data_IF_480826714329
#
_entry.id   IF_480826714329
#
_cell.length_a   1.000
_cell.length_b   1.000
_cell.length_c   1.000
_cell.angle_alpha   90.00
_cell.angle_beta   90.00
_cell.angle_gamma   90.00
#
_symmetry.space_group_name_H-M   'P 1'
#
loop_
_entity.id
_entity.type
_entity.pdbx_description
1 polymer ?
#
# COMPACT_ATOMS: atom_id res chain seq x y z
N UNK A 1 -9.93 22.26 -33.60
CA UNK A 1 -10.10 20.98 -32.46
C UNK A 1 -9.54 21.61 -31.30
N UNK A 2 -10.50 22.14 -30.14
CA UNK A 2 -10.62 21.98 -28.75
C UNK A 2 -10.11 21.02 -28.27
N UNK A 3 -8.86 19.99 -27.71
CA UNK A 3 -9.20 19.21 -26.92
C UNK A 3 -9.92 19.69 -25.31
N UNK A 4 -10.83 19.29 -24.95
CA UNK A 4 -11.92 19.40 -23.88
C UNK A 4 -10.58 19.37 -22.70
N UNK A 5 -10.18 20.30 -22.45
CA UNK A 5 -9.28 19.94 -21.08
C UNK A 5 -10.40 19.89 -19.71
N UNK A 6 -10.70 18.66 -19.61
CA UNK A 6 -11.15 17.91 -18.21
C UNK A 6 -10.21 17.72 -17.11
N UNK A 7 -9.32 18.79 -17.14
CA UNK A 7 -8.33 19.12 -16.01
C UNK A 7 -9.44 19.36 -14.74
N UNK A 8 -8.88 18.19 -13.81
CA UNK A 8 -9.40 18.90 -12.23
C UNK A 8 -8.43 19.78 -11.54
N UNK A 9 -8.84 20.79 -10.91
CA UNK A 9 -8.14 21.55 -10.36
C UNK A 9 -7.32 21.02 -9.41
N UNK A 10 -6.24 20.96 -9.15
CA UNK A 10 -5.27 20.43 -8.52
C UNK A 10 -5.79 20.34 -7.09
N UNK A 11 -5.93 21.48 -6.14
CA UNK A 11 -6.96 21.88 -4.75
C UNK A 11 -7.63 20.83 -4.53
N UNK A 12 -8.76 20.53 -5.45
CA UNK A 12 -9.60 19.67 -4.93
C UNK A 12 -8.75 18.40 -5.31
N UNK A 13 -7.93 17.86 -5.28
CA UNK A 13 -6.84 16.85 -4.69
C UNK A 13 -6.73 16.40 -3.30
N UNK A 14 -6.50 17.76 -2.84
CA UNK A 14 -5.74 17.93 -1.66
C UNK A 14 -6.37 16.96 -0.57
N UNK A 15 -8.06 17.43 -0.70
CA UNK A 15 -8.61 16.49 0.45
C UNK A 15 -8.13 15.16 0.58
N UNK A 16 -8.16 14.53 -0.82
CA UNK A 16 -8.20 12.99 -1.13
C UNK A 16 -6.92 12.67 -0.60
N UNK A 17 -5.83 13.58 -1.39
CA UNK A 17 -4.03 13.15 -0.85
C UNK A 17 -4.38 13.03 0.58
N UNK A 18 -4.21 14.24 1.39
CA UNK A 18 -4.32 14.08 2.72
C UNK A 18 -5.09 12.47 3.62
N UNK A 19 -6.27 12.62 2.94
CA UNK A 19 -6.78 10.83 3.63
C UNK A 19 -5.91 9.80 3.41
N UNK A 20 -5.48 9.75 2.06
CA UNK A 20 -4.25 8.57 1.71
C UNK A 20 -2.69 8.73 2.82
N UNK A 21 -2.72 10.08 3.17
CA UNK A 21 -1.50 10.38 4.41
C UNK A 21 -1.94 9.73 5.28
N UNK A 22 -3.24 10.27 5.74
CA UNK A 22 -3.60 9.68 6.93
C UNK A 22 -3.93 7.97 7.34
N UNK A 23 -4.37 7.30 6.27
CA UNK A 23 -4.58 5.52 6.02
C UNK A 23 -3.13 5.00 6.58
N UNK A 24 -2.13 5.95 5.24
CA UNK A 24 -0.78 5.21 5.48
C UNK A 24 -0.07 5.52 7.02
N UNK A 25 -0.17 6.93 7.35
CA UNK A 25 0.31 6.65 9.04
C UNK A 25 -0.62 5.95 9.85
N UNK A 26 -1.90 5.66 9.84
CA UNK A 26 -2.62 4.10 10.61
C UNK A 26 -1.90 3.31 10.55
N UNK A 27 -1.93 2.82 8.98
CA UNK A 27 -0.62 1.81 9.05
C UNK A 27 0.07 1.48 9.48
N UNK A 28 1.22 2.10 8.99
CA UNK A 28 2.47 2.50 9.73
C UNK A 28 3.17 2.54 11.46
N UNK A 29 1.84 2.98 11.83
CA UNK A 29 1.87 3.12 13.39
C UNK A 29 1.15 1.73 13.59
N UNK A 30 0.29 1.29 13.29
CA UNK A 30 -0.55 -0.22 13.78
C UNK A 30 0.64 -1.18 13.53
N UNK A 31 1.01 -1.03 12.41
CA UNK A 31 2.68 -1.69 12.41
C UNK A 31 4.06 -1.96 13.55
N UNK A 32 4.16 -0.80 14.02
CA UNK A 32 5.13 -0.43 14.96
C UNK A 32 4.80 -1.40 16.31
N UNK A 33 3.32 -1.55 16.41
CA UNK A 33 2.71 -2.16 17.54
C UNK A 33 3.11 -4.12 17.07
N UNK A 34 2.98 -4.59 16.21
CA UNK A 34 2.55 -5.65 15.32
C UNK A 34 3.60 -6.70 16.56
N UNK A 35 2.85 -7.53 17.26
CA UNK A 35 3.99 -8.53 17.95
C UNK A 35 4.32 -9.68 17.15
N UNK A 36 3.48 -10.00 15.70
CA UNK A 36 3.65 -11.29 15.37
C UNK A 36 3.57 -10.80 13.46
N UNK A 37 4.21 -12.19 13.01
CA UNK A 37 4.55 -11.66 11.60
C UNK A 37 4.74 -10.65 10.78
N UNK A 38 5.58 -10.21 11.54
CA UNK A 38 6.42 -8.58 11.37
C UNK A 38 7.21 -8.88 10.00
N UNK A 39 7.84 -9.65 9.52
CA UNK A 39 8.67 -10.10 8.01
C UNK A 39 7.74 -9.73 7.32
N UNK A 40 6.37 -10.60 7.30
CA UNK A 40 5.42 -10.33 6.19
C UNK A 40 4.98 -9.36 5.77
N UNK A 41 4.51 -8.57 7.31
CA UNK A 41 3.57 -7.05 7.30
C UNK A 41 5.16 -6.19 7.02
N UNK A 42 6.17 -6.22 7.33
CA UNK A 42 7.23 -5.41 7.06
C UNK A 42 7.35 -5.32 5.34
N UNK A 43 7.42 -6.47 4.56
CA UNK A 43 7.47 -6.01 3.35
C UNK A 43 6.33 -5.01 2.54
N UNK A 44 5.02 -5.02 3.34
CA UNK A 44 3.79 -4.51 2.76
C UNK A 44 4.02 -2.88 3.06
N UNK A 45 4.76 -2.87 4.55
CA UNK A 45 5.31 -1.85 5.11
C UNK A 45 6.18 -0.54 4.89
N UNK A 46 7.56 -1.29 4.23
CA UNK A 46 8.50 -0.69 3.32
C UNK A 46 7.88 -0.12 1.91
N UNK A 47 6.94 -0.77 1.44
CA UNK A 47 5.61 -0.18 0.39
C UNK A 47 5.12 1.13 0.56
N UNK A 48 4.53 0.74 1.95
CA UNK A 48 3.61 1.25 2.11
C UNK A 48 4.10 3.35 2.42
N UNK A 49 5.54 3.08 2.91
CA UNK A 49 6.40 3.74 3.62
C UNK A 49 6.52 4.92 2.21
N UNK A 50 6.80 3.98 1.04
CA UNK A 50 7.39 4.60 -0.34
C UNK A 50 6.47 5.46 -0.96
N UNK A 51 4.73 4.90 -0.81
CA UNK A 51 4.31 5.55 -0.95
C UNK A 51 3.32 6.54 -0.35
N UNK A 52 3.65 6.92 1.10
CA UNK A 52 3.46 7.61 1.88
C UNK A 52 4.20 9.13 1.45
N UNK A 53 5.29 8.92 0.88
CA UNK A 53 6.32 9.68 0.58
C UNK A 53 6.39 10.26 -0.70
N UNK A 54 5.85 9.38 -1.77
CA UNK A 54 5.30 9.77 -3.07
C UNK A 54 4.06 10.53 -2.83
N UNK A 55 3.03 9.90 -2.25
CA UNK A 55 1.90 10.82 -1.75
C UNK A 55 1.77 12.27 -1.23
N UNK A 56 2.59 12.45 -0.22
CA UNK A 56 3.28 13.97 0.44
C UNK A 56 4.25 14.96 -0.51
N UNK A 57 4.86 14.12 -1.39
CA UNK A 57 5.24 15.00 -2.42
C UNK A 57 3.96 15.64 -3.72
N UNK A 58 3.48 14.84 -4.19
CA UNK A 58 1.75 15.04 -4.88
C UNK A 58 1.21 16.35 -3.97
N UNK A 59 1.09 16.19 -2.69
CA UNK A 59 0.83 17.37 -1.90
C UNK A 59 0.94 18.69 -1.77
N UNK A 60 2.67 18.47 -2.05
CA UNK A 60 3.75 19.66 -2.27
C UNK A 60 2.97 20.44 -3.55
N UNK A 61 3.31 19.52 -4.64
CA UNK A 61 2.83 19.87 -6.28
C UNK A 61 1.43 20.28 -6.36
N UNK A 62 0.19 19.62 -5.74
CA UNK A 62 -0.41 20.53 -5.86
C UNK A 62 -1.25 21.56 -4.98
N UNK A 63 -0.40 22.32 -4.14
CA UNK A 63 -0.50 23.27 -3.45
C UNK A 63 0.18 24.32 -3.81
N UNK A 64 1.60 24.09 -4.05
CA UNK A 64 2.73 25.24 -4.65
C UNK A 64 2.89 24.94 -5.76
N UNK A 65 2.93 24.04 -6.88
CA UNK A 65 3.62 23.89 -7.87
C UNK A 65 2.61 23.51 -9.02
N UNK A 66 1.31 23.44 -9.38
CA UNK A 66 -0.43 22.63 -9.58
C UNK A 66 0.10 22.52 -10.94
N UNK A 67 0.53 23.77 -12.10
CA UNK A 67 1.33 23.51 -12.92
C UNK A 67 1.96 22.78 -13.48
N UNK A 68 3.18 22.33 -12.69
CA UNK A 68 4.16 21.69 -12.71
C UNK A 68 4.17 20.18 -13.54
N UNK A 69 2.94 19.56 -13.20
CA UNK A 69 2.33 18.16 -13.51
C UNK A 69 1.20 18.39 -14.47
N UNK A 70 1.18 17.31 -14.99
CA UNK A 70 -0.33 17.03 -15.70
C UNK A 70 -0.82 15.44 -14.93
N UNK A 71 -0.60 14.96 -13.58
CA UNK A 71 -1.13 14.25 -12.85
C UNK A 71 -2.74 14.47 -12.48
N UNK A 72 -3.22 15.81 -12.59
CA UNK A 72 -4.51 15.89 -11.72
C UNK A 72 -5.31 16.11 -12.72
N UNK A 73 -5.77 14.49 -13.34
CA UNK A 73 -6.64 14.23 -14.21
C UNK A 73 -7.50 13.45 -13.33
N UNK A 74 -8.99 12.76 -14.16
CA UNK A 74 -10.12 12.30 -13.62
C UNK A 74 -9.28 10.94 -13.62
N UNK A 75 -8.65 10.62 -14.21
CA UNK A 75 -8.20 8.78 -14.40
C UNK A 75 -7.21 8.86 -12.92
N UNK A 76 -6.79 9.88 -12.42
CA UNK A 76 -5.77 9.89 -11.68
C UNK A 76 -6.26 10.17 -10.32
N UNK A 77 -7.57 10.78 -10.52
CA UNK A 77 -8.75 10.92 -9.58
C UNK A 77 -9.48 9.24 -9.25
N UNK A 78 -9.30 8.47 -9.83
CA UNK A 78 -9.76 7.14 -10.00
C UNK A 78 -8.96 6.43 -8.87
N UNK A 79 -7.79 6.22 -9.80
CA UNK A 79 -6.45 6.06 -9.51
C UNK A 79 -5.85 5.83 -7.55
N UNK A 80 -6.23 6.88 -7.66
CA UNK A 80 -5.99 7.39 -5.95
C UNK A 80 -6.76 6.78 -4.98
N UNK A 81 -8.18 6.49 -5.78
CA UNK A 81 -9.09 6.09 -4.55
C UNK A 81 -9.23 4.80 -4.57
N UNK A 82 -8.97 4.07 -6.06
CA UNK A 82 -8.61 2.60 -5.69
C UNK A 82 -7.25 2.39 -4.84
N UNK A 83 -6.56 2.99 -4.51
CA UNK A 83 -4.99 2.69 -4.12
C UNK A 83 -5.33 3.22 -3.14
N UNK A 84 -5.95 4.34 -2.07
CA UNK A 84 -6.35 4.24 -1.05
C UNK A 84 -6.77 2.88 -0.63
N UNK A 85 -8.19 2.24 -1.58
CA UNK A 85 -9.11 0.93 -0.85
C UNK A 85 -8.03 -0.26 -0.94
N UNK A 86 -7.00 -0.17 -2.29
CA UNK A 86 -5.84 -1.40 -1.76
C UNK A 86 -5.59 -0.98 0.12
N UNK A 87 -4.84 0.17 0.22
CA UNK A 87 -4.35 0.16 1.47
C UNK A 87 -5.30 -0.01 2.39
N UNK A 88 -6.22 -0.07 2.54
CA UNK A 88 -6.89 -0.28 4.07
C UNK A 88 -7.12 -1.70 3.48
N UNK A 89 -7.64 -2.74 2.54
CA UNK A 89 -7.19 -4.03 2.60
C UNK A 89 -6.12 -4.65 2.88
N UNK A 90 -4.61 -4.10 2.64
CA UNK A 90 -3.74 -4.53 3.75
C UNK A 90 -4.00 -4.30 5.54
N UNK A 91 -4.83 -3.22 5.50
CA UNK A 91 -4.40 -2.67 6.93
C UNK A 91 -5.46 -3.89 7.62
N UNK A 92 -6.54 -4.30 7.08
CA UNK A 92 -7.11 -5.24 7.34
C UNK A 92 -6.80 -6.51 7.20
N UNK A 93 -5.92 -7.00 6.61
CA UNK A 93 -4.37 -8.05 6.85
C UNK A 93 -3.60 -8.50 7.26
N UNK A 94 -3.53 -6.91 7.86
CA UNK A 94 -2.57 -6.82 8.85
C UNK A 94 -2.87 -6.76 9.87
N UNK A 95 -4.45 -6.66 10.35
CA UNK A 95 -5.35 -6.97 11.59
C UNK A 95 -5.38 -8.24 11.76
N UNK A 96 -5.87 -8.93 10.56
CA UNK A 96 -6.18 -10.31 11.01
C UNK A 96 -4.64 -11.18 11.16
N UNK A 97 -3.77 -10.74 10.61
CA UNK A 97 -1.97 -11.60 10.95
C UNK A 97 -1.84 -11.06 12.40
N UNK A 98 -2.84 -10.33 13.34
CA UNK A 98 -2.44 -10.40 14.72
C UNK A 98 -3.41 -10.79 15.82
N UNK A 99 -3.95 -11.22 15.18
CA UNK A 99 -5.27 -11.88 16.20
C UNK A 99 -4.57 -13.75 15.97
N UNK A 100 -4.10 -13.96 16.81
CA UNK A 100 -3.73 -15.27 17.24
C UNK A 100 -4.45 -16.23 17.38
N UNK A 101 -5.68 -16.16 18.13
CA UNK A 101 -6.63 -17.02 18.46
C UNK A 101 -7.71 -17.11 17.10
N UNK A 102 -7.86 -16.33 16.45
CA UNK A 102 -8.52 -16.55 14.56
C UNK A 102 -7.25 -17.30 13.94
N UNK A 103 -6.26 -16.89 14.12
CA UNK A 103 -5.00 -17.55 13.07
C UNK A 103 -4.88 -19.10 13.41
N UNK A 104 -4.68 -19.68 14.96
CA UNK A 104 -4.35 -20.78 15.27
C UNK A 104 -5.66 -22.37 14.55
N UNK A 105 -6.92 -21.51 14.70
CA UNK A 105 -8.07 -22.26 14.61
C UNK A 105 -8.30 -22.55 13.26
N UNK A 106 -8.62 -21.26 11.94
CA UNK A 106 -9.24 -21.10 10.71
C UNK A 106 -8.70 -20.85 9.68
N UNK A 107 -7.32 -20.97 10.26
CA UNK A 107 -6.57 -20.52 9.06
C UNK A 107 -5.42 -21.32 8.01
N UNK A 108 -5.93 -21.82 6.94
CA UNK A 108 -4.96 -22.33 6.03
C UNK A 108 -3.79 -21.51 5.72
N UNK A 109 -2.52 -21.84 5.72
CA UNK A 109 -1.43 -21.10 5.00
C UNK A 109 -1.05 -20.99 3.95
N UNK A 110 -1.76 -21.60 2.83
CA UNK A 110 -1.91 -21.07 1.47
C UNK A 110 -2.93 -19.92 1.26
N UNK A 111 -3.77 -19.67 1.93
CA UNK A 111 -5.22 -18.96 2.21
C UNK A 111 -4.29 -17.51 1.94
N UNK A 112 -3.25 -17.52 3.08
CA UNK A 112 -2.59 -16.16 3.74
C UNK A 112 -1.52 -15.80 2.81
N UNK A 113 -0.74 -17.14 2.21
CA UNK A 113 0.43 -16.57 1.01
C UNK A 113 -0.51 -16.07 -0.53
N UNK A 114 -1.23 -16.33 -0.63
CA UNK A 114 -2.11 -15.89 -1.96
C UNK A 114 -3.12 -14.56 -2.06
N UNK A 115 -3.62 -14.20 -0.38
CA UNK A 115 -3.73 -13.54 -0.18
C UNK A 115 -3.03 -12.10 0.11
N UNK A 116 -1.82 -12.36 0.85
CA UNK A 116 -0.54 -11.78 0.57
C UNK A 116 0.21 -11.09 -0.85
N UNK A 117 0.31 -12.45 -1.62
CA UNK A 117 0.50 -11.87 -3.13
C UNK A 117 -0.59 -10.69 -3.77
N UNK A 118 -1.65 -11.32 -3.81
CA UNK A 118 -2.43 -10.43 -4.03
C UNK A 118 -2.14 -9.05 -3.71
N UNK A 119 -2.45 -8.64 -2.53
CA UNK A 119 -2.59 -7.51 -1.87
C UNK A 119 -0.91 -6.84 -2.54
N UNK A 120 -0.11 -7.39 -2.22
CA UNK A 120 1.07 -6.40 -2.87
C UNK A 120 1.13 -6.42 -4.47
N UNK A 121 0.75 -7.87 -5.28
CA UNK A 121 0.43 -7.34 -6.84
C UNK A 121 -0.53 -5.65 -6.98
N UNK A 122 -1.79 -5.82 -6.38
CA UNK A 122 -2.58 -4.74 -6.36
C UNK A 122 -1.88 -3.32 -6.06
N UNK A 123 -1.43 -3.35 -4.56
CA UNK A 123 -0.59 -2.10 -4.18
C UNK A 123 0.16 -2.00 -5.49
N UNK A 124 1.45 -2.63 -6.10
CA UNK A 124 2.41 -2.13 -6.72
C UNK A 124 1.66 -2.32 -8.17
N UNK A 125 0.83 -2.52 -8.88
CA UNK A 125 0.14 -1.83 -10.11
C UNK A 125 -0.13 -0.65 -9.68
N UNK A 126 -1.00 -0.38 -8.82
CA UNK A 126 -1.69 1.03 -8.42
C UNK A 126 -0.59 2.03 -7.90
N UNK A 127 0.77 1.58 -7.62
CA UNK A 127 1.48 2.78 -7.76
C UNK A 127 2.53 2.90 -8.64
N UNK A 128 2.59 1.86 -9.76
CA UNK A 128 2.77 2.39 -11.07
C UNK A 128 1.28 2.73 -11.89
N UNK A 129 0.68 2.75 -11.69
CA UNK A 129 -0.74 3.49 -12.37
C UNK A 129 -0.30 5.02 -12.19
N UNK A 130 0.05 5.04 -10.98
CA UNK A 130 0.30 6.99 -10.22
C UNK A 130 1.91 7.68 -10.70
N UNK A 131 2.43 6.57 -11.22
CA UNK A 131 3.62 6.78 -11.32
C UNK A 131 4.32 7.24 -10.08
N UNK A 132 4.05 6.56 -9.27
CA UNK A 132 5.20 6.67 -8.08
C UNK A 132 6.43 6.13 -8.35
N UNK A 133 7.28 6.82 -7.63
CA UNK A 133 8.83 6.24 -8.40
C UNK A 133 9.12 5.22 -7.03
N UNK A 134 9.45 4.39 -7.44
CA UNK A 134 9.67 3.36 -6.84
C UNK A 134 11.21 2.90 -7.26
N UNK A 135 12.16 3.92 -6.19
CA UNK A 135 13.44 3.36 -6.39
C UNK A 135 14.14 2.94 -5.06
N UNK A 136 13.73 1.69 -4.45
CA UNK A 136 14.83 0.99 -3.69
C UNK A 136 14.37 -0.17 -4.02
N UNK A 137 15.38 -1.14 -4.81
CA UNK A 137 15.34 -2.83 -5.31
C UNK A 137 15.00 -3.32 -3.92
N UNK A 138 13.57 -3.57 -3.60
CA UNK A 138 13.26 -4.70 -2.71
C UNK A 138 13.11 -5.38 -3.94
N UNK A 139 13.91 -7.05 -4.05
CA UNK A 139 14.08 -8.07 -4.60
C UNK A 139 12.23 -8.36 -4.93
N UNK A 140 11.41 -8.53 -5.52
CA UNK A 140 10.56 -9.74 -6.24
C UNK A 140 10.84 -10.92 -4.92
N UNK A 141 9.56 -10.89 -4.48
CA UNK A 141 9.59 -12.49 -3.70
C UNK A 141 9.97 -13.74 -4.56
N UNK A 142 11.82 -13.92 -4.06
CA UNK A 142 12.30 -14.93 -4.28
C UNK A 142 12.14 -16.10 -3.19
N UNK A 143 12.50 -17.48 -3.89
CA UNK A 143 12.16 -18.45 -2.81
C UNK A 143 12.97 -18.39 -1.54
N UNK A 144 13.62 -17.27 -1.29
CA UNK A 144 14.55 -17.77 0.07
C UNK A 144 13.29 -16.76 0.96
N UNK A 145 12.53 -15.74 0.27
CA UNK A 145 11.53 -15.01 1.26
C UNK A 145 10.47 -15.67 1.76
N UNK A 146 10.11 -17.41 0.57
CA UNK A 146 9.20 -18.24 1.22
C UNK A 146 10.00 -19.52 2.23
N UNK A 147 11.07 -19.66 2.36
CA UNK A 147 11.34 -19.86 3.41
C UNK A 147 11.78 -19.28 4.77
N UNK A 148 11.21 -17.54 4.82
CA UNK A 148 11.29 -17.39 5.87
C UNK A 148 9.53 -17.48 6.21
N UNK A 149 8.74 -17.07 5.30
CA UNK A 149 7.20 -17.68 5.47
C UNK A 149 7.31 -19.11 6.30
N UNK A 150 8.30 -20.26 5.80
CA UNK A 150 7.84 -21.68 6.44
C UNK A 150 8.78 -21.54 7.71
N UNK A 151 9.43 -20.91 7.64
CA UNK A 151 10.09 -20.69 9.30
C UNK A 151 9.08 -19.95 10.70
N UNK A 152 8.80 -18.66 9.81
CA UNK A 152 7.28 -18.39 10.48
C UNK A 152 5.53 -19.41 10.75
N UNK A 153 5.70 -20.08 9.82
CA UNK A 153 4.88 -21.70 9.69
C UNK A 153 5.24 -22.32 10.82
N UNK A 154 6.11 -22.63 10.49
CA UNK A 154 7.11 -23.77 11.87
C UNK A 154 6.84 -22.94 13.33
N UNK A 155 7.16 -21.48 13.76
CA UNK A 155 6.87 -20.92 15.15
C UNK A 155 5.32 -21.22 15.13
N UNK A 156 4.54 -21.74 14.87
CA UNK A 156 3.62 -21.41 14.69
C UNK A 156 2.68 -22.95 15.01
N UNK A 157 2.98 -23.59 15.06
CA UNK A 157 3.23 -24.82 15.37
C UNK A 157 3.21 -25.31 16.78
N UNK A 158 4.02 -24.90 17.46
CA UNK A 158 4.41 -24.78 18.60
C UNK A 158 3.21 -24.12 19.98
#
# INVERSE_FOLDING_TARGET
>A
MSANNDNIPAKDFVPLIREIIKVADEIIEFYQNVKYNRRICGFLIIKIQVARASISNLEICANEFPESTDFFTPDNSTNLRNFKFVMRKIEEFIRKLQDIQSYRLFFDPNSIKNEFFGLSKELDNSMELLKFLITIEIKQPTAKNIDLIDKDIDEMKQ
#
